data_IF_609150322357
#
_entry.id   IF_609150322357
#
_cell.length_a   1.000
_cell.length_b   1.000
_cell.length_c   1.000
_cell.angle_alpha   90.00
_cell.angle_beta   90.00
_cell.angle_gamma   90.00
#
_symmetry.space_group_name_H-M   'P 1'
#
loop_
_entity.id
_entity.type
_entity.pdbx_description
1 polymer ?
#
# COMPACT_ATOMS: atom_id res chain seq x y z
N UNK A 1 61.31 -38.75 31.86
CA UNK A 1 59.38 -38.65 32.30
C UNK A 1 59.14 -37.79 30.76
N UNK A 2 58.00 -38.78 29.79
CA UNK A 2 57.35 -38.06 28.54
C UNK A 2 56.59 -37.31 28.94
N UNK A 3 56.71 -36.19 28.13
CA UNK A 3 55.43 -35.39 27.21
C UNK A 3 55.19 -35.91 26.13
N UNK A 4 53.88 -35.50 26.23
CA UNK A 4 52.89 -36.04 24.93
C UNK A 4 52.54 -35.03 24.39
N UNK A 5 53.11 -34.18 23.04
CA UNK A 5 52.32 -33.39 22.99
C UNK A 5 51.07 -34.26 22.16
N UNK A 6 49.71 -33.06 22.23
CA UNK A 6 48.45 -33.49 21.50
C UNK A 6 48.73 -32.49 20.20
N UNK A 7 48.39 -32.96 19.60
CA UNK A 7 48.07 -32.43 18.00
C UNK A 7 46.49 -32.37 17.46
N UNK A 8 45.66 -30.88 17.93
CA UNK A 8 44.60 -30.98 17.79
C UNK A 8 44.05 -30.50 15.97
N UNK A 9 44.18 -31.58 14.97
CA UNK A 9 43.36 -31.00 13.88
C UNK A 9 41.90 -30.17 13.95
N UNK A 10 42.71 -29.18 13.53
CA UNK A 10 40.94 -28.43 13.29
C UNK A 10 40.43 -28.54 12.28
N UNK A 11 39.63 -29.59 11.95
CA UNK A 11 38.65 -29.65 10.57
C UNK A 11 37.96 -28.64 10.50
N UNK A 12 37.99 -27.64 9.43
CA UNK A 12 36.84 -26.50 9.40
C UNK A 12 36.00 -26.97 8.19
N UNK A 13 35.19 -27.47 8.50
CA UNK A 13 33.85 -27.81 8.10
C UNK A 13 33.18 -26.79 7.13
N UNK A 14 33.19 -26.31 6.54
CA UNK A 14 32.30 -25.29 5.48
C UNK A 14 31.15 -26.26 5.38
N UNK A 15 30.00 -25.37 6.01
CA UNK A 15 28.73 -25.65 5.87
C UNK A 15 28.41 -24.83 4.53
N UNK A 16 28.58 -25.15 3.69
CA UNK A 16 27.64 -24.58 2.80
C UNK A 16 26.47 -24.61 2.74
N UNK A 17 25.79 -23.49 3.50
CA UNK A 17 24.52 -23.25 3.68
C UNK A 17 23.42 -23.43 1.76
N UNK A 18 23.12 -24.46 1.81
CA UNK A 18 22.00 -24.57 0.53
C UNK A 18 21.13 -23.56 0.98
N UNK A 19 21.29 -22.75 0.26
CA UNK A 19 19.53 -21.87 0.06
C UNK A 19 18.56 -22.52 -0.35
N UNK A 20 17.40 -22.64 0.41
CA UNK A 20 16.32 -23.32 -0.17
C UNK A 20 16.20 -22.96 -1.53
N UNK A 21 16.59 -23.99 -2.24
CA UNK A 21 15.75 -24.30 -3.89
C UNK A 21 14.54 -23.86 -3.56
N UNK A 22 13.70 -22.68 -4.11
CA UNK A 22 12.18 -22.44 -4.44
C UNK A 22 11.98 -23.77 -4.86
N UNK A 23 11.25 -24.51 -4.08
CA UNK A 23 10.88 -25.64 -5.18
C UNK A 23 9.44 -25.33 -6.11
N UNK A 24 9.66 -25.32 -7.07
CA UNK A 24 8.82 -24.18 -8.11
C UNK A 24 7.49 -25.49 -8.40
N UNK A 25 6.56 -24.60 -7.39
CA UNK A 25 5.30 -25.76 -7.27
C UNK A 25 5.10 -26.23 -8.79
N UNK A 26 4.38 -27.05 -8.67
CA UNK A 26 3.97 -28.08 -9.56
C UNK A 26 2.71 -27.60 -9.98
N UNK A 27 3.29 -26.50 -10.72
CA UNK A 27 1.46 -25.88 -11.48
C UNK A 27 0.87 -26.57 -12.04
N UNK A 28 -0.62 -26.80 -11.90
CA UNK A 28 -1.30 -27.91 -12.37
C UNK A 28 -1.90 -27.36 -14.04
N UNK A 29 -1.40 -26.17 -14.24
CA UNK A 29 -2.00 -25.37 -15.62
C UNK A 29 -1.28 -26.29 -16.64
N UNK A 30 -1.34 -26.51 -17.74
CA UNK A 30 -0.99 -27.00 -19.29
C UNK A 30 -0.52 -25.66 -19.68
N UNK A 31 -1.45 -25.05 -19.97
CA UNK A 31 -1.28 -23.56 -20.56
C UNK A 31 -0.06 -22.53 -20.24
N UNK A 32 0.08 -22.86 -19.05
CA UNK A 32 1.36 -22.05 -18.34
C UNK A 32 2.95 -22.86 -18.17
N UNK A 33 3.48 -22.65 -19.20
CA UNK A 33 4.32 -23.67 -18.99
C UNK A 33 5.94 -22.93 -18.15
N UNK A 34 7.12 -23.56 -18.07
CA UNK A 34 7.92 -22.87 -17.11
C UNK A 34 8.67 -21.91 -17.41
N UNK A 35 8.44 -21.40 -18.74
CA UNK A 35 8.87 -20.64 -19.12
C UNK A 35 8.50 -19.46 -19.63
N UNK A 36 6.93 -19.76 -19.19
CA UNK A 36 5.76 -18.67 -19.71
C UNK A 36 6.23 -17.21 -18.43
N UNK A 37 6.28 -16.04 -18.85
CA UNK A 37 6.96 -14.53 -18.46
C UNK A 37 5.98 -14.35 -17.04
N UNK A 38 4.42 -14.79 -16.99
CA UNK A 38 3.92 -14.79 -15.91
C UNK A 38 3.84 -15.72 -15.30
N UNK A 39 4.73 -17.29 -15.58
CA UNK A 39 4.35 -18.10 -14.62
C UNK A 39 4.96 -17.48 -13.18
N UNK A 40 5.93 -17.33 -12.44
CA UNK A 40 5.95 -16.57 -11.22
C UNK A 40 4.71 -16.33 -10.43
N UNK A 41 4.37 -15.52 -11.22
CA UNK A 41 3.03 -14.75 -11.05
C UNK A 41 1.61 -15.26 -10.19
N UNK A 42 1.74 -15.97 -11.76
CA UNK A 42 0.31 -16.99 -11.94
C UNK A 42 0.50 -18.55 -10.60
N UNK A 43 1.65 -18.42 -10.52
CA UNK A 43 1.87 -19.36 -9.45
C UNK A 43 1.81 -18.62 -7.73
N UNK A 44 1.99 -17.40 -7.85
CA UNK A 44 1.69 -17.33 -6.56
C UNK A 44 0.44 -16.63 -6.27
N UNK A 45 -0.42 -15.97 -7.39
CA UNK A 45 -1.85 -15.51 -6.59
C UNK A 45 -2.77 -17.02 -6.73
N UNK A 46 -2.34 -18.15 -7.45
CA UNK A 46 -3.46 -18.99 -7.56
C UNK A 46 -3.14 -19.85 -6.39
N UNK A 47 -1.40 -19.97 -5.28
CA UNK A 47 -1.04 -20.69 -4.18
C UNK A 47 -1.67 -19.91 -3.26
N UNK A 48 -1.76 -18.13 -2.96
CA UNK A 48 -2.47 -17.16 -2.42
C UNK A 48 -3.75 -17.23 -2.19
N UNK A 49 -4.88 -18.23 -3.21
CA UNK A 49 -6.21 -18.09 -3.62
C UNK A 49 -7.04 -17.27 -3.89
N UNK A 50 -6.05 -16.33 -4.90
CA UNK A 50 -6.70 -15.09 -5.41
C UNK A 50 -7.31 -15.48 -7.05
N UNK A 51 -6.85 -16.41 -7.43
CA UNK A 51 -7.09 -16.67 -8.91
C UNK A 51 -7.02 -18.39 -8.52
N UNK A 52 -7.95 -18.89 -9.72
CA UNK A 52 -8.22 -20.01 -9.94
C UNK A 52 -8.50 -20.01 -11.36
N UNK A 53 -7.86 -21.59 -12.12
CA UNK A 53 -8.30 -21.75 -13.48
C UNK A 53 -9.52 -21.64 -13.89
N UNK A 54 -9.38 -21.49 -14.99
CA UNK A 54 -11.02 -22.11 -16.03
C UNK A 54 -11.84 -22.77 -16.18
N UNK A 55 -10.53 -24.44 -15.41
CA UNK A 55 -11.14 -25.13 -14.97
C UNK A 55 -9.72 -26.07 -14.09
N UNK A 56 -9.74 -27.03 -14.19
CA UNK A 56 -8.57 -28.00 -13.28
C UNK A 56 -7.53 -27.94 -13.61
N UNK A 57 -7.19 -28.06 -15.03
CA UNK A 57 -5.48 -27.93 -15.96
C UNK A 57 -5.68 -26.86 -16.98
N UNK A 58 -6.23 -25.68 -16.79
CA UNK A 58 -6.06 -25.06 -17.78
C UNK A 58 -6.53 -23.19 -16.68
N UNK A 59 -5.62 -22.34 -16.84
CA UNK A 59 -5.39 -20.91 -16.23
C UNK A 59 -5.87 -20.08 -17.68
N UNK A 60 -5.81 -20.53 -18.61
CA UNK A 60 -6.91 -19.40 -19.41
C UNK A 60 -5.99 -18.42 -19.96
N UNK A 61 -4.64 -18.75 -20.15
CA UNK A 61 -3.31 -17.35 -20.60
C UNK A 61 -4.42 -17.39 -22.17
N UNK A 62 -4.02 -15.81 -22.55
CA UNK A 62 -4.81 -14.93 -23.71
C UNK A 62 -6.00 -14.64 -23.23
N UNK A 63 -6.40 -15.24 -22.53
CA UNK A 63 -8.04 -15.02 -22.22
C UNK A 63 -8.45 -13.58 -21.84
N UNK A 64 -9.55 -12.69 -22.11
CA UNK A 64 -9.63 -11.44 -21.40
C UNK A 64 -10.06 -11.68 -19.89
N UNK A 65 -9.56 -10.65 -18.93
CA UNK A 65 -10.44 -10.99 -17.61
C UNK A 65 -11.71 -9.74 -17.70
N UNK A 66 -12.59 -10.24 -16.96
CA UNK A 66 -13.66 -9.25 -16.80
C UNK A 66 -13.86 -8.57 -15.60
N UNK A 67 -14.27 -7.40 -15.45
CA UNK A 67 -14.24 -6.74 -14.09
C UNK A 67 -14.24 -7.07 -12.68
N UNK A 68 -15.73 -8.16 -13.22
CA UNK A 68 -15.91 -8.76 -11.90
C UNK A 68 -15.02 -9.74 -11.19
N UNK A 69 -14.06 -10.13 -12.28
CA UNK A 69 -13.08 -11.44 -11.97
C UNK A 69 -12.12 -10.57 -11.20
N UNK A 70 -11.76 -9.43 -12.05
CA UNK A 70 -10.95 -8.52 -10.90
C UNK A 70 -10.96 -7.97 -10.04
N UNK A 71 -12.38 -7.51 -9.53
CA UNK A 71 -13.03 -7.21 -8.71
C UNK A 71 -12.73 -8.42 -7.29
N UNK A 72 -13.30 -9.81 -7.95
CA UNK A 72 -13.14 -10.87 -6.55
C UNK A 72 -11.57 -11.08 -6.39
N UNK A 73 -10.85 -11.09 -7.47
CA UNK A 73 -9.54 -11.56 -6.97
C UNK A 73 -9.28 -9.81 -6.08
N UNK A 74 -9.49 -9.41 -6.22
CA UNK A 74 -9.15 -7.82 -5.60
C UNK A 74 -9.33 -8.00 -4.12
N UNK A 75 -10.67 -8.16 -3.65
CA UNK A 75 -11.76 -8.83 -2.59
C UNK A 75 -11.01 -9.54 -1.41
N UNK A 76 -10.40 -10.54 -2.42
CA UNK A 76 -9.66 -12.16 -1.71
C UNK A 76 -8.57 -11.51 -1.48
N UNK A 77 -7.21 -10.38 -1.82
CA UNK A 77 -6.05 -10.09 -1.80
C UNK A 77 -6.45 -9.37 -0.74
N UNK A 78 -7.32 -8.12 -0.49
CA UNK A 78 -7.10 -7.51 1.18
C UNK A 78 -8.14 -8.21 1.94
N UNK A 79 -8.45 -9.53 1.66
CA UNK A 79 -9.26 -10.26 3.21
C UNK A 79 -10.18 -9.45 3.54
N UNK A 80 -11.33 -8.29 2.80
CA UNK A 80 -12.70 -7.78 3.29
C UNK A 80 -13.83 -8.77 3.54
N UNK A 81 -14.04 -8.34 4.97
CA UNK A 81 -15.45 -9.20 5.05
C UNK A 81 -16.37 -8.70 4.41
N UNK A 82 -17.34 -9.78 3.78
CA UNK A 82 -18.20 -9.12 2.44
C UNK A 82 -19.48 -8.87 2.99
N UNK A 83 -19.89 -7.65 2.10
CA UNK A 83 -20.99 -6.70 2.15
C UNK A 83 -22.18 -6.88 1.72
N UNK A 84 -22.61 -7.07 1.79
CA UNK A 84 -24.26 -7.23 1.16
C UNK A 84 -25.52 -6.17 1.67
N UNK A 85 -25.58 -4.85 1.21
CA UNK A 85 -26.46 -4.28 1.19
C UNK A 85 -27.96 -4.53 1.03
N UNK A 86 -29.07 -3.96 1.84
CA UNK A 86 -30.02 -3.87 1.52
C UNK A 86 -30.74 -3.30 0.01
N UNK A 87 -29.96 -2.46 -0.72
CA UNK A 87 -30.29 -2.24 -2.22
C UNK A 87 -28.94 -1.96 -2.70
N UNK A 88 -28.94 -2.69 -3.98
CA UNK A 88 -27.95 -2.72 -4.76
C UNK A 88 -27.60 -1.52 -4.86
N UNK A 89 -26.22 -1.06 -5.32
CA UNK A 89 -25.19 0.08 -5.15
C UNK A 89 -25.40 0.12 -6.83
N UNK A 90 -25.56 -0.75 -7.88
CA UNK A 90 -25.55 -0.81 -8.86
C UNK A 90 -26.35 -1.21 -10.21
N UNK A 91 -26.94 -0.99 -11.22
CA UNK A 91 -28.17 -0.51 -11.19
C UNK A 91 -27.93 -2.02 -12.28
N UNK A 92 -26.87 -2.36 -12.89
CA UNK A 92 -26.94 -3.34 -13.55
C UNK A 92 -26.14 -4.76 -12.34
N UNK A 93 -25.91 -4.37 -11.38
CA UNK A 93 -25.22 -5.69 -10.64
C UNK A 93 -26.89 -6.04 -9.31
N UNK A 94 -27.68 -5.94 -10.16
CA UNK A 94 -29.22 -6.03 -8.95
C UNK A 94 -29.41 -7.51 -8.64
N UNK A 95 -28.81 -8.53 -9.13
CA UNK A 95 -29.14 -9.36 -8.68
C UNK A 95 -28.14 -10.27 -7.45
N UNK A 96 -28.97 -10.57 -6.49
CA UNK A 96 -27.69 -11.20 -5.48
C UNK A 96 -27.45 -12.45 -5.67
N UNK A 97 -28.12 -13.11 -6.74
CA UNK A 97 -27.78 -15.06 -7.26
C UNK A 97 -26.57 -14.58 -8.43
N UNK A 98 -26.07 -13.58 -8.41
CA UNK A 98 -25.11 -13.50 -9.56
C UNK A 98 -23.68 -13.70 -8.76
N UNK A 99 -22.89 -14.73 -8.84
CA UNK A 99 -21.63 -14.91 -8.10
C UNK A 99 -20.64 -13.84 -8.45
N UNK A 100 -20.82 -12.71 -8.68
CA UNK A 100 -20.00 -11.33 -8.30
C UNK A 100 -20.64 -9.99 -7.64
N UNK A 101 -21.92 -10.63 -7.04
CA UNK A 101 -22.73 -9.53 -6.54
C UNK A 101 -21.86 -9.49 -5.62
N UNK A 102 -21.73 -9.73 -4.63
CA UNK A 102 -21.21 -9.91 -2.95
C UNK A 102 -20.11 -8.96 -3.39
N UNK A 103 -18.99 -9.54 -4.37
CA UNK A 103 -17.93 -8.92 -4.29
C UNK A 103 -17.61 -7.37 -4.57
N UNK A 104 -18.43 -7.18 -5.75
CA UNK A 104 -18.46 -5.75 -6.21
C UNK A 104 -19.62 -4.73 -5.24
N UNK A 105 -20.33 -5.51 -4.22
CA UNK A 105 -21.03 -4.45 -3.26
C UNK A 105 -19.66 -4.37 -1.97
N UNK A 106 -18.76 -5.17 -1.94
CA UNK A 106 -17.82 -5.01 -0.85
C UNK A 106 -17.09 -4.23 -1.51
N UNK A 107 -16.17 -4.14 -2.72
CA UNK A 107 -15.55 -3.43 -3.14
C UNK A 107 -15.99 -1.93 -3.19
N UNK A 108 -17.43 -1.56 -3.43
CA UNK A 108 -17.55 -0.72 -3.66
C UNK A 108 -17.85 -0.05 -2.26
N UNK A 109 -17.85 -0.68 -0.79
CA UNK A 109 -18.12 -0.20 0.13
C UNK A 109 -16.82 0.13 1.16
N UNK A 110 -15.35 -0.75 0.40
CA UNK A 110 -13.91 -0.44 0.65
C UNK A 110 -13.01 0.62 -0.34
N UNK A 111 -14.59 1.07 -0.73
CA UNK A 111 -13.93 2.69 -2.03
C UNK A 111 -13.10 2.18 -3.09
N UNK A 112 -12.54 0.99 -3.22
CA UNK A 112 -12.27 0.54 -4.60
C UNK A 112 -12.80 1.13 -5.59
N UNK A 113 -14.43 1.36 -5.61
CA UNK A 113 -15.18 1.75 -6.78
C UNK A 113 -15.80 2.78 -6.64
N UNK A 114 -15.66 3.57 -7.61
CA UNK A 114 -16.39 5.09 -7.65
C UNK A 114 -17.37 5.58 -6.72
N UNK A 115 -17.40 6.18 -6.22
CA UNK A 115 -19.00 6.31 -5.39
C UNK A 115 -20.15 6.82 -6.79
N UNK A 116 -19.51 7.60 -7.70
CA UNK A 116 -20.29 8.72 -8.22
C UNK A 116 -20.82 7.44 -9.39
N UNK A 117 -20.21 6.50 -9.80
CA UNK A 117 -20.68 5.62 -10.72
C UNK A 117 -22.48 4.67 -10.12
N UNK A 118 -23.09 4.82 -11.53
CA UNK A 118 -24.62 4.21 -11.63
C UNK A 118 -24.36 2.52 -11.82
N UNK A 119 -23.42 2.30 -12.85
CA UNK A 119 -23.22 0.88 -13.07
C UNK A 119 -21.77 0.65 -12.97
N UNK A 120 -21.71 -0.84 -13.09
CA UNK A 120 -20.46 -1.19 -12.87
C UNK A 120 -19.76 -1.80 -14.46
N UNK A 121 -20.96 -2.54 -14.57
CA UNK A 121 -20.69 -3.30 -16.10
C UNK A 121 -19.29 -4.43 -15.41
N UNK A 122 -20.32 -5.59 -14.84
CA UNK A 122 -19.41 -6.73 -14.45
C UNK A 122 -18.93 -7.59 -15.36
N UNK A 123 -19.80 -8.05 -16.62
CA UNK A 123 -18.98 -8.69 -17.48
C UNK A 123 -17.76 -8.10 -18.33
N UNK A 124 -18.33 -6.96 -18.54
CA UNK A 124 -16.99 -6.34 -19.48
C UNK A 124 -15.82 -6.66 -19.04
N UNK A 125 -14.43 -6.46 -20.50
CA UNK A 125 -13.08 -7.13 -19.93
C UNK A 125 -13.12 -5.77 -19.44
N UNK A 126 -12.13 -5.89 -18.27
CA UNK A 126 -11.42 -4.67 -17.78
C UNK A 126 -10.22 -3.92 -18.25
N UNK A 127 -10.01 -2.62 -18.37
CA UNK A 127 -8.79 -2.10 -19.09
C UNK A 127 -8.05 -2.30 -18.06
N UNK A 128 -6.59 -1.52 -18.53
CA UNK A 128 -5.15 -1.47 -17.84
C UNK A 128 -5.31 -0.45 -16.90
N UNK A 129 -5.96 0.88 -17.31
CA UNK A 129 -6.89 1.84 -16.47
C UNK A 129 -7.56 1.15 -15.42
N UNK A 130 -8.36 1.17 -15.53
CA UNK A 130 -9.21 -0.09 -14.41
C UNK A 130 -8.67 -0.09 -13.41
N UNK A 131 -7.96 -1.31 -13.88
CA UNK A 131 -7.00 -1.92 -13.05
C UNK A 131 -5.86 -1.11 -12.03
N UNK A 132 -5.17 0.05 -12.65
CA UNK A 132 -4.54 0.60 -11.81
C UNK A 132 -5.39 1.21 -11.04
N UNK A 133 -6.73 1.73 -11.06
CA UNK A 133 -7.71 2.69 -10.55
C UNK A 133 -7.90 2.09 -8.99
N UNK A 134 -8.67 1.13 -9.38
CA UNK A 134 -9.11 0.15 -8.61
C UNK A 134 -8.28 -0.52 -7.62
N UNK A 135 -7.07 -0.67 -7.89
CA UNK A 135 -6.18 -1.24 -6.86
C UNK A 135 -5.29 0.11 -6.00
N UNK A 136 -5.31 1.47 -6.59
CA UNK A 136 -4.87 2.56 -6.15
C UNK A 136 -6.25 3.03 -5.31
N UNK A 137 -7.49 3.04 -5.64
CA UNK A 137 -8.55 3.30 -4.58
C UNK A 137 -8.68 2.21 -3.55
N UNK A 138 -7.94 1.00 -3.82
CA UNK A 138 -8.39 -0.08 -2.62
C UNK A 138 -7.37 0.11 -1.34
N UNK A 139 -6.13 0.90 -2.10
CA UNK A 139 -5.16 0.88 -0.89
C UNK A 139 -5.51 2.46 0.02
N UNK A 140 -6.65 3.37 -0.69
CA UNK A 140 -7.13 4.18 0.09
C UNK A 140 -6.46 5.14 -0.45
N UNK A 141 -5.77 5.27 -1.30
CA UNK A 141 -4.61 6.32 -2.14
C UNK A 141 -5.35 7.57 -2.98
N UNK A 142 -6.60 7.78 -2.78
CA UNK A 142 -7.54 8.48 -4.35
C UNK A 142 -6.93 10.08 -3.97
N UNK A 143 -6.47 10.44 -2.29
CA UNK A 143 -6.32 12.00 -2.16
C UNK A 143 -4.88 11.85 -2.59
N UNK A 144 -3.95 11.21 -2.56
CA UNK A 144 -1.90 10.94 -3.12
C UNK A 144 -2.64 10.87 -4.75
N UNK A 145 -3.32 10.20 -5.54
CA UNK A 145 -4.04 10.26 -6.79
C UNK A 145 -3.95 11.58 -7.56
N UNK A 146 -5.30 12.05 -6.67
CA UNK A 146 -5.95 13.41 -6.87
C UNK A 146 -4.77 14.58 -7.02
N UNK A 147 -3.48 14.95 -6.31
CA UNK A 147 -2.29 15.42 -6.26
C UNK A 147 -1.69 15.35 -6.99
N UNK A 148 -1.37 13.90 -8.23
CA UNK A 148 -0.36 13.42 -9.44
C UNK A 148 -1.22 14.88 -10.51
N UNK A 149 -0.32 14.65 -11.63
CA UNK A 149 -0.35 15.30 -12.69
C UNK A 149 -0.18 14.70 -14.01
N UNK A 150 -0.17 14.45 -14.82
CA UNK A 150 0.28 13.99 -16.32
C UNK A 150 1.58 14.43 -16.57
N UNK A 151 2.40 15.25 -16.01
CA UNK A 151 4.05 15.13 -16.22
C UNK A 151 4.83 14.62 -15.36
N UNK A 152 4.19 13.88 -14.93
CA UNK A 152 4.68 12.56 -13.82
C UNK A 152 4.73 11.65 -14.75
N UNK A 153 4.12 11.46 -14.91
CA UNK A 153 3.98 10.05 -16.17
C UNK A 153 5.16 9.84 -16.98
N UNK A 154 5.53 8.80 -17.66
CA UNK A 154 6.70 8.58 -18.41
C UNK A 154 5.92 8.29 -19.79
N UNK A 155 4.68 8.47 -19.49
CA UNK A 155 3.38 7.89 -20.86
C UNK A 155 2.97 8.78 -21.73
N UNK A 156 2.34 8.54 -23.22
CA UNK A 156 2.38 9.89 -23.95
C UNK A 156 1.00 9.64 -24.17
N UNK A 157 -0.14 8.42 -24.05
CA UNK A 157 -0.92 8.17 -23.91
C UNK A 157 -2.15 8.12 -23.06
N UNK A 158 -1.44 8.53 -21.77
CA UNK A 158 -2.35 8.70 -21.02
C UNK A 158 -3.46 10.06 -20.72
N UNK A 159 -4.90 10.14 -20.91
CA UNK A 159 -5.58 11.37 -20.72
C UNK A 159 -6.73 11.64 -19.68
N UNK A 160 -7.11 9.73 -19.16
CA UNK A 160 -7.85 10.34 -18.14
C UNK A 160 -7.24 9.25 -16.92
N UNK A 161 -7.46 9.63 -15.35
CA UNK A 161 -6.94 8.55 -14.23
C UNK A 161 -5.79 8.55 -14.38
N UNK A 162 -5.11 10.11 -14.68
CA UNK A 162 -3.70 10.18 -14.80
C UNK A 162 -2.81 9.86 -13.46
N UNK A 163 -3.42 10.57 -12.48
CA UNK A 163 -2.85 10.30 -10.96
C UNK A 163 -3.10 8.79 -10.57
N UNK A 164 -3.87 8.02 -10.73
CA UNK A 164 -3.80 6.85 -10.08
C UNK A 164 -2.82 5.86 -11.23
N UNK A 165 -2.70 6.00 -12.10
CA UNK A 165 -2.08 5.34 -13.21
C UNK A 165 -0.67 5.84 -12.89
N UNK A 166 -0.21 7.15 -12.25
CA UNK A 166 0.78 7.49 -11.73
C UNK A 166 1.22 6.87 -10.24
N UNK A 167 0.36 6.78 -9.77
CA UNK A 167 0.82 6.41 -8.57
C UNK A 167 0.94 4.72 -8.15
N UNK A 168 -0.04 4.01 -8.85
CA UNK A 168 0.18 2.46 -9.66
C UNK A 168 1.88 2.29 -10.15
N UNK A 169 2.58 2.95 -10.96
CA UNK A 169 3.69 2.93 -11.41
C UNK A 169 4.67 3.18 -10.69
N UNK A 170 4.18 4.40 -9.83
CA UNK A 170 5.63 4.76 -8.83
C UNK A 170 5.37 3.43 -7.68
N UNK A 171 4.29 2.89 -7.39
CA UNK A 171 4.75 1.62 -6.63
C UNK A 171 4.98 0.35 -7.21
N UNK A 172 5.37 0.43 -9.06
CA UNK A 172 6.24 -0.30 -9.35
C UNK A 172 4.68 -1.64 -9.63
N UNK A 173 3.08 -0.75 -9.63
CA UNK A 173 2.43 -2.42 -9.70
C UNK A 173 2.09 -2.53 -11.26
N UNK A 174 1.84 -1.72 -12.18
CA UNK A 174 2.26 -1.35 -13.20
C UNK A 174 2.99 -0.96 -14.34
N UNK A 175 3.88 -1.31 -15.43
CA UNK A 175 4.88 -0.77 -15.84
C UNK A 175 4.23 -0.25 -17.65
N UNK A 176 4.33 0.78 -18.11
CA UNK A 176 4.25 0.77 -19.85
C UNK A 176 5.18 -0.46 -20.56
N UNK A 177 4.62 -0.60 -21.75
CA UNK A 177 5.55 -0.98 -23.08
C UNK A 177 7.14 0.06 -23.48
N UNK A 178 7.59 -0.90 -24.28
CA UNK A 178 8.64 -0.23 -24.84
C UNK A 178 8.86 1.00 -25.97
N UNK A 179 7.30 1.30 -26.34
CA UNK A 179 7.16 2.20 -27.01
C UNK A 179 6.83 3.38 -26.62
N UNK A 180 7.30 4.08 -25.27
CA UNK A 180 6.50 4.72 -23.88
C UNK A 180 4.68 4.85 -23.94
N UNK A 181 4.46 4.05 -24.13
CA UNK A 181 2.99 4.03 -23.99
C UNK A 181 1.96 3.27 -22.77
N UNK A 182 0.94 3.42 -22.50
CA UNK A 182 0.55 2.68 -21.14
C UNK A 182 -0.29 2.47 -21.95
N UNK A 183 -0.87 2.32 -22.78
CA UNK A 183 -2.44 1.75 -23.30
C UNK A 183 -3.38 1.37 -22.29
N UNK A 184 -4.22 2.65 -22.05
CA UNK A 184 -5.22 2.31 -20.90
C UNK A 184 -6.50 1.81 -20.72
N UNK A 185 -6.89 2.12 -22.39
CA UNK A 185 -8.28 1.60 -22.95
C UNK A 185 -7.67 -0.42 -22.94
N UNK A 186 -6.46 -0.44 -23.37
CA UNK A 186 -6.62 -1.83 -23.81
C UNK A 186 -7.17 -2.73 -22.84
N UNK A 187 -7.66 -3.68 -23.29
CA UNK A 187 -8.59 -4.52 -22.11
C UNK A 187 -6.98 -5.74 -22.00
N UNK A 188 -7.35 -6.24 -20.64
CA UNK A 188 -6.00 -6.79 -19.80
C UNK A 188 -6.70 -8.39 -19.92
N UNK A 189 -5.13 -9.31 -19.98
CA UNK A 189 -5.44 -10.67 -19.88
C UNK A 189 -5.53 -11.21 -18.87
N UNK A 190 -6.00 -12.65 -18.36
CA UNK A 190 -5.85 -13.26 -17.06
C UNK A 190 -4.88 -13.30 -16.64
N UNK A 191 -3.37 -13.45 -17.53
CA UNK A 191 -1.61 -13.20 -16.98
C UNK A 191 -1.23 -11.89 -16.91
N UNK A 192 -1.84 -11.05 -17.26
CA UNK A 192 -1.46 -9.71 -17.15
C UNK A 192 -1.98 -9.30 -16.03
N UNK A 193 -3.16 -9.69 -15.28
CA UNK A 193 -4.28 -9.42 -14.24
C UNK A 193 -3.59 -10.08 -13.00
N UNK A 194 -2.71 -11.45 -13.30
CA UNK A 194 -1.94 -11.79 -12.27
C UNK A 194 -0.97 -11.37 -11.68
N UNK A 195 -0.33 -10.78 -13.00
CA UNK A 195 0.70 -10.19 -12.48
C UNK A 195 1.10 -8.82 -12.10
N UNK A 196 -0.60 -8.07 -12.12
CA UNK A 196 -0.84 -7.22 -11.49
C UNK A 196 -0.82 -6.98 -10.18
N UNK A 197 -1.64 -8.39 -9.89
CA UNK A 197 -2.20 -8.43 -8.55
C UNK A 197 -1.18 -9.14 -7.47
N UNK A 198 -0.35 -9.83 -8.13
CA UNK A 198 0.86 -10.65 -7.58
C UNK A 198 1.79 -9.62 -7.16
N UNK A 199 1.96 -8.75 -8.01
CA UNK A 199 3.01 -7.63 -7.54
C UNK A 199 2.15 -6.96 -5.93
N UNK A 200 1.11 -6.68 -6.36
CA UNK A 200 0.54 -5.88 -5.21
C UNK A 200 0.31 -6.76 -3.82
N UNK A 201 0.01 -8.19 -4.09
CA UNK A 201 0.02 -9.05 -3.23
C UNK A 201 1.25 -9.23 -2.54
N UNK A 202 2.24 -9.47 -3.14
CA UNK A 202 4.12 -9.60 -2.45
C UNK A 202 4.10 -8.46 -1.88
N UNK A 203 3.67 -6.71 -2.12
CA UNK A 203 4.52 -5.89 -1.32
C UNK A 203 3.19 -5.93 0.09
N UNK A 204 1.66 -5.93 -0.59
CA UNK A 204 0.77 -6.20 1.08
C UNK A 204 1.21 -7.06 2.02
N UNK A 205 1.51 -8.21 1.71
CA UNK A 205 1.54 -9.45 2.62
C UNK A 205 2.90 -9.28 3.20
N UNK A 206 3.74 -8.31 2.66
CA UNK A 206 5.48 -8.49 3.06
C UNK A 206 4.96 -8.01 4.97
N UNK A 207 6.12 -8.00 5.36
CA UNK A 207 6.18 -7.98 6.85
C UNK A 207 7.35 -6.60 7.11
N UNK A 208 7.26 -5.71 7.53
CA UNK A 208 7.63 -4.39 8.23
C UNK A 208 8.36 -5.22 9.51
N UNK A 209 9.67 -4.85 9.34
CA UNK A 209 10.58 -5.12 10.61
C UNK A 209 11.60 -4.09 11.56
N UNK A 210 11.31 -3.68 12.52
CA UNK A 210 11.86 -2.73 13.11
C UNK A 210 13.21 -3.32 13.63
N UNK A 211 14.44 -2.39 13.02
CA UNK A 211 15.83 -2.65 13.17
C UNK A 211 16.88 -1.16 13.34
N UNK A 212 17.93 -1.66 13.81
CA UNK A 212 19.03 -1.03 14.56
C UNK A 212 19.48 -0.19 13.13
N UNK A 213 20.19 1.18 13.25
CA UNK A 213 20.68 2.03 12.94
C UNK A 213 21.87 1.53 11.45
N UNK A 214 22.41 0.27 12.21
CA UNK A 214 23.34 -0.33 11.46
C UNK A 214 23.09 -1.19 10.03
N UNK A 215 23.67 -0.57 9.22
CA UNK A 215 23.87 -1.49 7.92
C UNK A 215 22.46 -0.51 6.92
N UNK A 216 22.09 0.18 7.22
CA UNK A 216 20.44 0.33 6.41
C UNK A 216 21.11 2.10 6.06
N UNK A 217 20.91 2.45 4.88
CA UNK A 217 20.97 3.88 4.26
C UNK A 217 19.14 4.52 5.09
N UNK A 218 19.23 5.66 5.89
CA UNK A 218 18.47 6.31 6.74
C UNK A 218 17.51 6.84 5.79
N UNK A 219 16.10 6.95 5.77
CA UNK A 219 15.26 8.16 5.41
C UNK A 219 14.74 9.16 6.68
N UNK A 220 14.83 10.19 6.48
CA UNK A 220 13.93 10.76 7.41
C UNK A 220 13.18 11.62 7.15
N UNK A 221 11.99 11.71 7.20
CA UNK A 221 10.78 12.75 6.34
C UNK A 221 10.83 13.87 7.44
N UNK A 222 11.34 15.04 7.25
CA UNK A 222 11.26 15.88 8.61
C UNK A 222 9.45 16.55 8.33
N UNK A 223 9.70 16.60 10.01
CA UNK A 223 7.61 17.14 10.61
C UNK A 223 8.19 18.28 9.95
N UNK A 224 7.03 18.74 9.55
CA UNK A 224 6.53 20.37 8.77
C UNK A 224 6.89 21.07 10.06
N UNK A 225 7.49 22.28 9.52
CA UNK A 225 7.65 23.76 10.69
C UNK A 225 5.95 24.00 10.78
N UNK A 226 5.78 24.41 11.97
CA UNK A 226 4.85 25.03 12.09
C UNK A 226 4.98 26.81 11.30
N UNK A 227 4.30 26.91 10.38
CA UNK A 227 4.47 28.48 10.07
C UNK A 227 3.25 28.90 10.98
N UNK A 228 3.24 30.24 11.22
CA UNK A 228 2.53 30.95 11.86
C UNK A 228 1.49 32.04 11.00
N UNK A 229 1.19 31.45 9.82
CA UNK A 229 0.29 31.87 9.18
C UNK A 229 -0.71 31.06 8.43
N UNK A 230 -0.82 29.69 9.33
CA UNK A 230 -1.70 29.08 8.99
C UNK A 230 -2.98 28.89 10.22
N UNK A 231 -4.36 29.06 9.65
CA UNK A 231 -5.12 29.18 10.22
C UNK A 231 -6.05 27.33 10.62
N UNK A 232 -4.86 26.75 10.52
CA UNK A 232 -5.64 25.09 10.65
C UNK A 232 -4.15 25.11 11.31
N UNK A 233 -3.82 23.64 12.33
CA UNK A 233 -2.95 23.08 13.06
C UNK A 233 -2.52 21.82 11.61
N UNK A 234 -2.12 21.66 11.25
CA UNK A 234 -2.11 20.94 9.92
C UNK A 234 -0.97 19.93 9.54
N UNK A 235 -0.13 19.70 10.45
CA UNK A 235 0.96 18.76 10.28
C UNK A 235 1.03 17.54 11.15
N UNK A 236 1.11 16.21 10.60
CA UNK A 236 1.42 15.00 11.50
C UNK A 236 2.81 14.80 11.18
N UNK A 237 3.39 13.92 12.35
CA UNK A 237 4.78 13.53 12.46
C UNK A 237 4.79 12.81 10.75
N UNK A 238 5.79 12.82 10.15
CA UNK A 238 6.07 12.60 9.03
C UNK A 238 4.94 12.26 7.98
N UNK A 239 4.68 13.38 7.42
CA UNK A 239 3.51 13.69 6.61
C UNK A 239 3.33 12.30 5.39
N UNK A 240 2.42 12.09 5.21
CA UNK A 240 2.05 10.86 4.49
C UNK A 240 2.38 11.17 2.96
N UNK A 241 2.38 12.70 2.41
CA UNK A 241 2.56 12.46 1.19
C UNK A 241 3.90 13.01 1.09
N UNK A 242 4.18 13.73 2.41
CA UNK A 242 6.05 13.62 2.20
C UNK A 242 6.71 12.10 1.98
N UNK A 243 6.38 11.33 3.01
CA UNK A 243 7.15 10.03 2.63
C UNK A 243 7.18 9.74 1.30
N UNK A 244 5.81 9.68 0.91
CA UNK A 244 5.80 8.88 -0.53
C UNK A 244 6.55 9.63 -1.14
N UNK A 245 6.66 10.92 -1.77
CA UNK A 245 7.79 12.10 -1.90
C UNK A 245 9.03 11.59 -1.91
N UNK A 246 9.34 11.48 -0.79
CA UNK A 246 10.93 10.64 -0.47
C UNK A 246 10.76 9.75 -0.39
N UNK A 247 9.91 8.04 -0.54
CA UNK A 247 10.37 7.41 -1.15
C UNK A 247 10.18 6.95 -2.49
N UNK A 248 9.68 8.05 -3.54
CA UNK A 248 9.67 7.78 -4.62
C UNK A 248 11.22 8.59 -5.31
N UNK A 249 11.51 9.50 -4.79
CA UNK A 249 12.84 10.04 -4.80
C UNK A 249 13.93 9.22 -4.72
N UNK A 250 14.17 8.45 -3.67
CA UNK A 250 14.86 7.60 -3.42
C UNK A 250 14.72 6.18 -4.55
N UNK A 251 13.53 5.70 -5.04
CA UNK A 251 13.24 4.83 -5.77
C UNK A 251 13.87 5.31 -7.14
N UNK A 252 13.72 6.46 -7.78
CA UNK A 252 13.79 7.32 -8.91
C UNK A 252 15.51 7.38 -9.11
N UNK A 253 16.21 8.18 -8.17
CA UNK A 253 17.76 8.15 -8.04
C UNK A 253 18.31 6.35 -8.33
N UNK A 254 17.87 5.43 -8.47
CA UNK A 254 17.96 3.86 -8.11
C UNK A 254 19.03 3.32 -7.14
N UNK A 255 18.15 3.86 -5.64
CA UNK A 255 18.70 3.19 -4.58
C UNK A 255 17.96 2.31 -4.56
N UNK A 256 19.13 1.04 -3.83
CA UNK A 256 18.15 -0.41 -3.39
C UNK A 256 17.35 0.01 -2.27
N UNK A 257 16.09 0.03 -2.57
CA UNK A 257 14.75 0.05 -1.14
C UNK A 257 15.12 -1.04 -0.58
N UNK A 258 15.47 -2.12 -0.44
CA UNK A 258 15.62 -3.17 0.29
C UNK A 258 16.98 -2.96 1.54
N UNK A 259 17.74 -2.12 1.41
CA UNK A 259 18.89 -1.46 2.10
C UNK A 259 18.47 -0.04 2.94
N UNK A 260 16.98 0.72 2.45
CA UNK A 260 16.13 1.76 3.38
C UNK A 260 15.51 1.03 4.08
N UNK A 261 15.83 2.02 5.30
CA UNK A 261 15.10 2.03 7.13
C UNK A 261 14.24 3.63 6.88
N UNK A 262 13.18 3.28 6.93
CA UNK A 262 12.64 4.95 7.09
C UNK A 262 12.49 5.16 9.03
N UNK A 263 13.00 6.48 9.22
CA UNK A 263 13.15 6.65 10.49
C UNK A 263 11.45 7.21 11.01
N UNK A 264 10.76 7.01 11.81
CA UNK A 264 9.54 7.37 12.47
C UNK A 264 9.58 7.85 13.93
N UNK A 265 9.08 8.88 14.35
CA UNK A 265 8.94 9.65 15.42
C UNK A 265 7.68 9.16 16.14
N UNK A 266 7.62 8.42 17.71
CA UNK A 266 6.58 8.23 18.30
C UNK A 266 6.64 10.14 18.98
N UNK A 267 5.24 9.81 19.74
CA UNK A 267 4.60 11.31 20.23
C UNK A 267 3.83 12.02 19.56
N UNK A 268 3.75 13.03 19.06
CA UNK A 268 2.96 13.88 18.43
C UNK A 268 3.43 15.71 18.06
N UNK A 269 2.37 16.18 17.53
CA UNK A 269 2.88 17.56 17.77
C UNK A 269 1.29 18.33 17.86
N UNK A 270 2.24 19.29 19.09
CA UNK A 270 0.46 19.35 19.63
C UNK A 270 0.46 21.13 19.14
N UNK A 271 -0.72 21.91 18.50
CA UNK A 271 -0.86 22.89 18.05
C UNK A 271 -1.89 23.42 19.15
N UNK A 272 -1.61 24.66 19.76
CA UNK A 272 -2.49 25.01 20.89
C UNK A 272 -3.07 26.92 20.04
N UNK A 273 -4.45 27.20 20.02
CA UNK A 273 -5.20 27.87 18.93
C UNK A 273 -6.32 28.74 20.50
N UNK A 274 -6.16 30.04 19.88
CA UNK A 274 -6.73 30.92 20.92
C UNK A 274 -7.90 31.53 19.49
N UNK A 275 -8.73 31.51 19.60
CA UNK A 275 -9.69 31.99 18.48
C UNK A 275 -9.05 31.44 17.49
N UNK A 276 -8.61 32.36 16.05
CA UNK A 276 -8.18 32.01 14.92
C UNK A 276 -6.32 32.61 14.89
N UNK A 277 -6.03 32.74 16.06
CA UNK A 277 -4.78 32.55 16.63
C UNK A 277 -3.51 31.09 17.27
N UNK A 278 -2.82 30.79 16.71
CA UNK A 278 -1.86 29.78 16.74
C UNK A 278 -1.23 30.33 18.05
N UNK A 279 -1.14 30.05 19.16
CA UNK A 279 -0.47 30.34 20.12
C UNK A 279 0.88 29.94 20.17
N UNK A 280 0.88 28.44 20.23
CA UNK A 280 2.46 27.20 20.34
C UNK A 280 2.07 26.32 19.08
N UNK A 281 3.41 25.83 19.33
CA UNK A 281 3.04 24.59 18.31
C UNK A 281 4.54 23.90 19.14
N UNK A 282 3.74 22.61 19.24
CA UNK A 282 5.56 21.82 19.54
C UNK A 282 5.36 20.64 19.62
N UNK A 283 6.48 19.76 19.32
CA UNK A 283 6.74 18.21 19.55
C UNK A 283 6.45 17.90 20.78
N UNK A 284 5.73 16.92 21.21
CA UNK A 284 5.30 15.98 22.60
C UNK A 284 5.49 14.32 22.07
N UNK A 285 6.12 14.46 23.84
CA UNK A 285 6.33 13.02 23.86
C UNK A 285 4.86 12.07 23.95
N UNK A 286 5.36 10.54 23.71
CA UNK A 286 4.09 9.47 23.88
C UNK A 286 3.59 9.65 24.89
N UNK A 287 3.88 9.96 25.99
CA UNK A 287 3.56 10.04 27.53
C UNK A 287 2.58 11.37 27.56
N UNK A 288 2.78 12.32 26.85
CA UNK A 288 2.06 13.27 26.73
C UNK A 288 0.94 13.57 25.99
N UNK A 289 1.26 12.30 24.78
CA UNK A 289 -0.31 12.30 23.69
C UNK A 289 -1.07 11.21 24.62
N UNK A 290 -0.49 10.43 25.45
CA UNK A 290 -1.44 9.83 26.38
C UNK A 290 -1.80 10.14 27.58
N UNK A 291 -1.72 11.23 27.73
CA UNK A 291 -2.06 12.29 28.71
C UNK A 291 -3.43 12.69 28.38
N UNK A 292 -3.33 13.44 26.93
CA UNK A 292 -4.42 13.69 26.01
C UNK A 292 -5.37 13.23 26.02
N UNK A 293 -4.82 11.19 25.79
CA UNK A 293 -6.07 10.27 25.42
C UNK A 293 -6.97 10.19 26.61
N UNK A 294 -6.37 10.60 28.08
CA UNK A 294 -6.93 10.15 29.15
C UNK A 294 -7.73 11.51 29.57
N UNK A 295 -7.69 12.69 28.88
CA UNK A 295 -8.61 13.47 29.30
C UNK A 295 -9.99 13.71 28.79
N UNK A 296 -11.22 13.58 29.87
CA UNK A 296 -12.44 13.47 29.24
C UNK A 296 -13.35 14.34 28.07
N UNK A 297 -12.52 15.51 27.82
CA UNK A 297 -12.70 16.64 27.33
C UNK A 297 -11.96 16.67 25.71
N UNK A 298 -11.65 15.04 25.70
CA UNK A 298 -10.62 14.71 24.49
C UNK A 298 -11.06 14.10 23.36
N UNK A 299 -11.72 14.76 22.45
CA UNK A 299 -12.09 13.96 20.84
C UNK A 299 -10.64 13.41 20.25
N UNK A 300 -11.17 12.06 19.77
CA UNK A 300 -10.13 11.66 18.52
C UNK A 300 -10.78 11.31 17.29
N UNK A 301 -9.75 12.00 16.37
CA UNK A 301 -10.30 11.41 15.02
C UNK A 301 -9.47 11.25 14.33
N UNK A 302 -9.52 10.34 12.86
CA UNK A 302 -8.83 9.85 12.10
C UNK A 302 -8.89 11.17 10.81
N UNK A 303 -7.02 10.92 10.24
CA UNK A 303 -7.66 12.02 8.52
C UNK A 303 -7.19 10.72 7.51
N UNK A 304 -8.15 10.57 6.79
CA UNK A 304 -7.73 9.36 5.92
C UNK A 304 -7.14 10.15 4.42
N UNK A 305 -7.30 11.97 4.39
CA UNK A 305 -6.12 12.37 3.84
C UNK A 305 -4.76 12.37 4.11
N UNK A 306 -4.42 12.57 5.56
CA UNK A 306 -3.46 12.96 6.24
C UNK A 306 -2.65 11.33 6.34
N UNK A 307 -3.55 9.88 6.56
CA UNK A 307 -3.24 8.85 7.01
C UNK A 307 -2.67 8.94 8.51
N UNK A 308 -3.45 9.53 9.20
CA UNK A 308 -3.03 10.03 10.62
C UNK A 308 -4.09 10.58 11.34
N UNK A 309 -4.01 9.56 12.93
CA UNK A 309 -4.72 9.88 14.08
C UNK A 309 -4.50 11.43 14.48
N UNK A 310 -5.42 12.31 14.92
CA UNK A 310 -5.49 13.64 15.92
C UNK A 310 -6.44 13.71 16.68
N UNK A 311 -6.34 14.36 17.93
CA UNK A 311 -7.16 14.80 19.09
C UNK A 311 -7.77 16.23 19.10
N UNK A 312 -8.75 16.38 19.59
CA UNK A 312 -8.47 18.24 19.89
C UNK A 312 -9.46 18.23 21.36
N UNK A 313 -8.89 18.91 22.15
CA UNK A 313 -9.18 18.88 23.69
C UNK A 313 -9.54 20.49 23.79
N UNK A 314 -9.85 20.45 24.64
CA UNK A 314 -10.38 21.81 25.32
C UNK A 314 -9.81 22.69 26.30
N UNK A 315 -8.88 23.40 26.46
CA UNK A 315 -7.68 24.28 27.37
C UNK A 315 -8.75 25.46 27.66
N UNK A 316 -8.32 25.69 29.01
CA UNK A 316 -7.97 26.97 29.79
C UNK A 316 -8.47 27.94 28.82
N UNK A 317 -9.65 29.16 29.33
CA UNK A 317 -9.32 30.31 28.71
C UNK A 317 -9.67 30.51 27.04
N UNK A 318 -10.83 29.77 26.60
CA UNK A 318 -11.04 29.72 25.11
C UNK A 318 -10.18 28.87 24.40
N UNK A 319 -9.06 28.35 24.81
CA UNK A 319 -8.30 27.37 24.03
C UNK A 319 -8.35 26.14 23.53
N UNK A 320 -7.70 25.72 22.54
CA UNK A 320 -7.89 24.21 21.92
C UNK A 320 -6.66 23.68 21.55
N UNK A 321 -6.56 23.09 21.64
CA UNK A 321 -5.63 22.01 21.81
C UNK A 321 -5.90 20.81 20.21
N UNK A 322 -4.82 20.84 19.51
CA UNK A 322 -4.95 20.03 18.40
C UNK A 322 -3.62 19.20 18.81
N UNK A 323 -3.89 18.11 18.62
CA UNK A 323 -2.26 16.81 18.53
C UNK A 323 -2.86 15.81 17.66
N UNK A 324 -1.74 16.29 16.43
CA UNK A 324 -1.52 14.74 15.93
C UNK A 324 -0.44 13.68 16.28
N UNK A 325 -0.42 12.57 16.13
CA UNK A 325 -0.17 11.84 16.87
C UNK A 325 0.14 9.92 16.01
N UNK A 326 0.86 9.85 16.21
CA UNK A 326 0.99 8.66 15.71
C UNK A 326 0.29 7.05 16.71
N UNK A 327 -0.67 6.94 16.34
CA UNK A 327 -1.06 5.62 16.74
C UNK A 327 -0.72 4.55 15.80
N UNK A 328 -0.93 3.11 16.15
CA UNK A 328 -1.21 2.16 15.30
C UNK A 328 -1.03 1.96 13.73
N UNK A 329 -2.73 2.91 13.92
CA UNK A 329 -3.70 2.56 12.37
C UNK A 329 -2.66 3.65 11.93
N UNK A 330 -2.13 4.86 12.05
CA UNK A 330 -1.33 5.53 11.25
C UNK A 330 0.53 4.92 10.64
N UNK A 331 0.71 4.64 11.93
CA UNK A 331 2.23 3.80 11.63
C UNK A 331 1.94 2.57 10.54
N UNK A 332 1.00 1.92 10.73
CA UNK A 332 0.64 1.02 9.75
C UNK A 332 0.21 1.35 8.08
N UNK A 333 -0.31 2.36 8.39
CA UNK A 333 -0.28 3.07 6.63
C UNK A 333 0.61 3.36 6.25
N UNK A 334 1.97 4.22 7.55
CA UNK A 334 3.02 4.64 6.66
C UNK A 334 3.80 3.16 6.58
N UNK A 335 4.09 2.06 7.37
CA UNK A 335 4.84 1.00 6.90
C UNK A 335 4.23 0.23 6.09
N UNK A 336 2.80 0.10 5.49
CA UNK A 336 2.08 -0.03 3.96
C UNK A 336 3.13 0.55 2.89
N UNK A 337 3.01 1.82 2.42
CA UNK A 337 3.36 2.46 1.96
C UNK A 337 4.71 2.05 1.65
N UNK A 338 5.80 2.29 2.69
CA UNK A 338 7.04 1.70 2.67
C UNK A 338 6.94 0.46 2.14
N UNK A 339 6.38 -0.69 2.47
CA UNK A 339 6.30 -2.40 1.59
C UNK A 339 5.85 -2.18 0.11
N UNK A 340 5.19 -1.38 -0.02
CA UNK A 340 4.52 -0.96 -1.65
C UNK A 340 5.79 -0.62 -2.09
N UNK A 341 6.82 0.84 -1.63
CA UNK A 341 7.76 0.91 -2.45
C UNK A 341 9.35 -0.17 -2.38
N UNK A 342 9.26 -1.02 -1.60
CA UNK A 342 10.31 -2.05 -1.37
C UNK A 342 10.78 -1.99 -0.29
N UNK A 343 10.14 -1.32 0.62
CA UNK A 343 11.13 -0.91 1.96
C UNK A 343 10.48 -1.87 2.95
N UNK A 344 11.28 -2.44 3.89
CA UNK A 344 10.57 -3.47 4.90
C UNK A 344 11.07 -2.90 6.49
N UNK A 345 12.22 -2.34 6.03
CA UNK A 345 12.87 -1.75 7.47
C UNK A 345 12.40 -0.25 7.95
N UNK A 346 12.04 -0.20 8.79
CA UNK A 346 11.48 0.86 10.08
C UNK A 346 12.36 0.97 11.57
N UNK A 347 12.70 2.12 11.67
CA UNK A 347 13.23 2.60 12.88
C UNK A 347 12.46 3.71 13.84
N UNK A 348 11.63 3.27 14.96
CA UNK A 348 10.89 4.27 15.49
C UNK A 348 11.71 4.66 16.71
N UNK A 349 11.98 5.55 16.72
CA UNK A 349 12.86 6.94 17.40
C UNK A 349 11.65 7.57 18.61
N UNK A 350 11.94 7.57 19.76
CA UNK A 350 11.30 8.67 20.95
C UNK A 350 12.07 10.03 20.79
#
# INVERSE_FOLDING_TARGET
MKTRLFSCLLTLALLLAAAPAVQAANMAYTDVPADHWAYADIANVTEAGLFQGVDATTFGVGQTMTRAQFVTALVRLFDWETVIPEMPTFSDCSDPNRWYYSAVETAYANGALPSYATSFRPLDPITREEMATMMVRALGYTSLAGRMSASQLPFNDVTTNQGYIAVAYDLGLVNGYASGQFKPDQAATREQAAAVLGRLYDKYSASSRQVSRAGYTLLTVPSPEATADTSIPTTPLEPFNDLYDALKAQRTAGTDMSQVAVVFTSGGIATTVQGSRIVSTETISQEEVEEYLDDADTHVFYSEAAQCAYLTSEGTGGRTVTVWYQNQEALEAKLLLCRLFGVNAYILQE
#
